data_IF_991621160344
#
_entry.id   IF_991621160344
#
_cell.length_a   1.000
_cell.length_b   1.000
_cell.length_c   1.000
_cell.angle_alpha   90.00
_cell.angle_beta   90.00
_cell.angle_gamma   90.00
#
_symmetry.space_group_name_H-M   'P 1'
#
loop_
_entity.id
_entity.type
_entity.pdbx_description
1 polymer ?
#
# COMPACT_ATOMS: atom_id res chain seq x y z
N UNK A 1 15.37 7.13 15.67
CA UNK A 1 14.46 6.98 14.44
C UNK A 1 14.14 5.73 14.12
N UNK A 2 13.31 5.67 15.04
CA UNK A 2 12.51 4.31 14.73
C UNK A 2 11.94 4.25 13.11
N UNK A 3 12.46 3.12 12.66
CA UNK A 3 11.61 2.64 11.72
C UNK A 3 10.38 1.94 11.87
N UNK A 4 9.64 2.36 11.93
CA UNK A 4 8.53 1.72 12.83
C UNK A 4 8.43 0.32 11.09
N UNK A 5 8.71 -1.47 12.22
CA UNK A 5 8.82 -2.12 11.33
C UNK A 5 7.35 -2.39 11.43
N UNK A 6 6.70 -2.22 12.29
CA UNK A 6 5.07 -3.10 12.47
C UNK A 6 4.27 -1.54 11.38
N UNK A 7 4.42 -0.46 11.53
CA UNK A 7 3.54 -0.10 10.54
C UNK A 7 3.81 -0.21 9.32
N UNK A 8 5.33 -0.83 8.63
CA UNK A 8 5.48 -0.95 7.20
C UNK A 8 4.67 -2.69 7.09
N UNK A 9 4.49 -3.45 8.10
CA UNK A 9 4.28 -4.88 8.00
C UNK A 9 2.82 -4.50 7.85
N UNK A 10 2.18 -4.65 9.02
CA UNK A 10 0.63 -3.72 8.65
C UNK A 10 -0.05 -3.11 7.29
N UNK A 11 0.81 -2.27 6.77
CA UNK A 11 0.58 -1.97 5.34
C UNK A 11 0.34 -3.12 4.16
N UNK A 12 1.73 -3.66 4.23
CA UNK A 12 1.53 -4.45 3.84
C UNK A 12 0.50 -5.80 3.84
N UNK A 13 -0.20 -6.37 5.31
CA UNK A 13 -1.14 -7.40 5.53
C UNK A 13 -2.19 -6.45 5.14
N UNK A 14 -2.35 -5.13 4.87
CA UNK A 14 -3.66 -4.30 4.42
C UNK A 14 -3.54 -4.28 3.23
N UNK A 15 -2.49 -4.31 2.07
CA UNK A 15 -2.59 -4.16 0.87
C UNK A 15 -3.09 -6.03 0.12
N UNK A 16 -2.22 -6.68 1.39
CA UNK A 16 -2.68 -8.17 1.19
C UNK A 16 -4.50 -8.40 0.84
N UNK A 17 -4.83 -8.14 2.33
CA UNK A 17 -6.32 -7.89 2.37
C UNK A 17 -6.95 -7.25 0.86
N UNK A 18 -6.67 -5.98 0.60
CA UNK A 18 -7.32 -5.38 -0.93
C UNK A 18 -7.31 -6.29 -1.58
N UNK A 19 -6.14 -6.58 -2.16
CA UNK A 19 -5.58 -7.58 -3.56
C UNK A 19 -6.86 -8.60 -3.26
N UNK A 20 -6.97 -10.08 -1.97
CA UNK A 20 -7.79 -10.38 -1.68
C UNK A 20 -9.25 -10.01 -2.22
N UNK A 21 -9.86 -9.02 -1.59
CA UNK A 21 -10.82 -8.63 -1.76
C UNK A 21 -11.67 -8.04 -3.22
N UNK A 22 -10.64 -7.75 -4.03
CA UNK A 22 -10.82 -7.49 -5.16
C UNK A 22 -10.37 -8.91 -5.94
N UNK A 23 -11.13 -9.68 -6.47
CA UNK A 23 -10.57 -11.24 -6.71
C UNK A 23 -10.45 -11.42 -8.50
N UNK A 24 -10.85 -10.26 -8.90
CA UNK A 24 -10.43 -9.66 -10.30
C UNK A 24 -8.79 -9.37 -10.55
N UNK A 25 -8.05 -9.06 -9.59
CA UNK A 25 -6.91 -8.33 -9.67
C UNK A 25 -5.62 -9.05 -9.94
N UNK A 26 -6.02 -10.65 -9.56
CA UNK A 26 -5.20 -11.60 -9.82
C UNK A 26 -4.92 -12.13 -10.91
N UNK A 27 -6.14 -11.60 -12.22
CA UNK A 27 -6.15 -11.69 -13.85
C UNK A 27 -5.07 -10.44 -14.64
N UNK A 28 -4.73 -9.81 -13.33
CA UNK A 28 -4.28 -8.37 -14.10
C UNK A 28 -2.85 -8.40 -13.35
N UNK A 29 -2.67 -8.58 -12.18
CA UNK A 29 -1.26 -8.28 -11.40
C UNK A 29 -0.92 -9.76 -10.21
N UNK A 30 0.43 -9.90 -10.03
CA UNK A 30 0.35 -10.87 -9.12
C UNK A 30 0.21 -9.67 -7.55
N UNK A 31 -0.60 -10.92 -6.82
CA UNK A 31 -0.07 -10.25 -5.24
C UNK A 31 1.31 -9.48 -4.99
N UNK A 32 2.44 -10.07 -5.54
CA UNK A 32 3.85 -9.51 -5.06
C UNK A 32 3.87 -8.07 -5.89
N UNK A 33 3.28 -8.06 -6.78
CA UNK A 33 3.66 -7.18 -7.63
C UNK A 33 3.09 -6.08 -7.50
N UNK A 34 1.64 -6.32 -6.53
CA UNK A 34 0.84 -4.92 -7.10
C UNK A 34 1.31 -4.45 -5.25
N UNK A 35 1.61 -5.60 -4.42
CA UNK A 35 2.48 -5.09 -3.21
C UNK A 35 4.24 -4.30 -3.66
N UNK A 36 4.56 -4.30 -4.79
CA UNK A 36 5.87 -3.94 -5.24
C UNK A 36 5.42 -2.48 -5.75
N UNK A 37 3.88 -2.38 -6.03
CA UNK A 37 3.61 -0.85 -6.88
C UNK A 37 4.02 0.38 -5.98
N UNK A 38 3.64 0.10 -4.17
CA UNK A 38 4.09 0.52 -3.41
C UNK A 38 4.79 0.98 -2.38
N UNK A 39 5.94 -0.37 -2.64
CA UNK A 39 7.26 -0.69 -1.85
C UNK A 39 8.50 -0.48 -2.99
N UNK A 40 9.33 0.01 -2.61
CA UNK A 40 9.75 0.59 -1.11
C UNK A 40 9.42 1.81 -0.54
N UNK A 41 8.78 2.27 0.37
CA UNK A 41 7.99 3.07 1.68
C UNK A 41 9.13 4.83 1.29
N UNK A 42 8.77 5.85 0.67
CA UNK A 42 9.25 6.68 0.64
C UNK A 42 8.97 7.25 2.53
N UNK A 43 10.36 7.82 3.11
CA UNK A 43 9.92 8.28 3.86
C UNK A 43 10.68 10.36 3.97
N UNK A 44 10.52 10.85 4.72
CA UNK A 44 10.72 12.19 4.74
C UNK A 44 10.84 12.46 6.20
N UNK A 45 12.11 12.77 6.77
CA UNK A 45 12.20 13.19 8.36
C UNK A 45 11.83 12.48 9.41
N UNK A 46 11.89 11.00 9.17
CA UNK A 46 10.77 9.94 9.81
C UNK A 46 9.67 9.23 9.89
N UNK A 47 8.79 10.37 8.86
CA UNK A 47 7.31 10.18 9.08
C UNK A 47 7.74 9.48 7.31
N UNK A 48 6.65 8.46 6.98
CA UNK A 48 6.37 7.82 6.06
C UNK A 48 5.18 8.77 4.98
N UNK A 49 5.63 9.01 3.47
CA UNK A 49 5.55 9.74 3.05
C UNK A 49 4.23 8.91 1.74
N UNK A 50 2.86 9.38 1.97
CA UNK A 50 1.92 8.54 1.34
C UNK A 50 2.15 8.13 -0.49
N UNK A 51 1.86 6.93 -0.57
CA UNK A 51 2.05 6.22 -1.71
C UNK A 51 1.46 7.16 -2.91
N UNK A 52 2.41 7.43 -3.77
CA UNK A 52 2.01 7.80 -5.47
C UNK A 52 0.81 6.75 -5.73
N UNK A 53 0.42 7.27 -7.05
CA UNK A 53 -0.92 6.35 -7.53
C UNK A 53 0.17 5.85 -8.87
N UNK A 54 0.45 4.28 -8.72
CA UNK A 54 1.72 3.79 -9.52
C UNK A 54 1.22 4.23 -10.93
N UNK A 55 2.05 4.81 -12.00
CA UNK A 55 2.13 5.30 -13.05
C UNK A 55 1.85 4.36 -14.00
N UNK A 56 2.90 2.79 -14.01
CA UNK A 56 2.59 1.73 -14.36
C UNK A 56 1.86 0.78 -14.18
N UNK A 57 1.15 0.85 -13.67
CA UNK A 57 -0.85 0.17 -13.88
C UNK A 57 -1.26 0.74 -12.99
N UNK A 58 -2.85 0.59 -14.23
CA UNK A 58 -3.50 1.26 -14.30
C UNK A 58 -4.93 1.07 -13.24
N UNK A 59 -4.22 1.23 -11.68
CA UNK A 59 -4.86 1.30 -10.86
C UNK A 59 -6.06 1.58 -10.46
N UNK A 60 -6.89 0.71 -10.59
CA UNK A 60 -8.52 1.50 -10.74
C UNK A 60 -9.09 2.80 -8.81
N UNK A 61 -9.51 3.69 -9.55
CA UNK A 61 -9.09 4.95 -7.97
C UNK A 61 -10.23 4.54 -6.92
N UNK A 62 -10.62 3.69 -6.97
CA UNK A 62 -11.66 2.92 -5.77
C UNK A 62 -10.35 2.01 -5.18
N UNK A 63 -9.67 1.23 -5.70
CA UNK A 63 -8.27 0.36 -5.46
C UNK A 63 -7.36 1.23 -4.88
N UNK A 64 -7.29 2.41 -5.66
CA UNK A 64 -6.09 3.26 -4.91
C UNK A 64 -6.40 4.04 -3.73
N UNK A 65 -8.25 4.29 -3.52
CA UNK A 65 -8.34 5.02 -2.24
C UNK A 65 -8.26 4.12 -1.45
N UNK A 66 -8.83 3.09 -1.43
CA UNK A 66 -8.20 1.69 -0.22
C UNK A 66 -7.24 1.63 -0.31
N UNK A 67 -6.04 1.83 -0.39
CA UNK A 67 -4.57 1.55 -0.55
C UNK A 67 -4.54 2.88 0.55
N UNK A 68 -4.83 4.26 0.08
CA UNK A 68 -4.45 5.42 0.62
C UNK A 68 -4.95 5.58 2.05
N UNK A 69 -6.62 5.19 2.05
CA UNK A 69 -7.22 4.53 3.74
C UNK A 69 -6.24 3.83 4.37
N UNK A 70 -5.71 2.49 3.89
CA UNK A 70 -4.76 1.53 4.58
C UNK A 70 -3.57 2.32 4.82
N UNK A 71 -2.55 2.76 4.42
CA UNK A 71 -1.35 3.26 4.39
C UNK A 71 -1.73 4.55 5.68
N UNK A 72 -3.16 5.84 5.42
CA UNK A 72 -3.55 6.26 6.75
C UNK A 72 -3.38 5.34 8.38
N UNK A 73 -4.15 4.34 8.38
CA UNK A 73 -4.53 3.38 9.24
C UNK A 73 -3.26 3.29 9.91
N UNK A 74 -2.21 2.61 8.78
CA UNK A 74 -0.99 1.75 9.28
C UNK A 74 -0.14 3.45 9.65
N UNK A 75 -0.29 3.95 9.40
CA UNK A 75 1.23 5.27 9.64
C UNK A 75 0.79 6.26 10.24
N UNK A 76 -0.65 6.43 10.83
CA UNK A 76 -1.56 7.51 11.75
C UNK A 76 -2.21 6.71 12.95
N UNK A 77 -1.75 5.75 13.83
CA UNK A 77 -1.95 5.18 14.96
C UNK A 77 -1.41 6.14 15.72
N UNK A 78 -1.82 7.21 16.01
CA UNK A 78 -1.30 8.10 17.05
C UNK A 78 -2.68 9.25 16.93
#
# INVERSE_FOLDING_TARGET
MSKDPLSASLFEMRLEEIYRRHGWLRYEISLRDFVNLFFPLRYKQGVALRPEQPASFGLDREIYLQVLVAFKQSFNAA
#
